data_IF_705275100573
#
_entry.id   IF_705275100573
#
_cell.length_a   1.000
_cell.length_b   1.000
_cell.length_c   1.000
_cell.angle_alpha   90.00
_cell.angle_beta   90.00
_cell.angle_gamma   90.00
#
_symmetry.space_group_name_H-M   'P 1'
#
loop_
_entity.id
_entity.type
_entity.pdbx_description
1 polymer ?
#
# COMPACT_ATOMS: atom_id res chain seq x y z
N UNK A 1 9.69 -11.65 -8.00
CA UNK A 1 8.72 -10.30 -8.84
C UNK A 1 8.64 -9.51 -7.08
N UNK A 2 9.25 -8.13 -6.96
CA UNK A 2 9.12 -7.40 -5.87
C UNK A 2 7.67 -6.95 -5.28
N UNK A 3 7.77 -6.89 -4.03
CA UNK A 3 6.45 -6.53 -3.39
C UNK A 3 6.22 -4.66 -4.07
N UNK A 4 5.28 -4.34 -4.52
CA UNK A 4 5.35 -3.22 -4.96
C UNK A 4 4.11 -2.22 -4.34
N UNK A 5 4.60 -1.16 -3.77
CA UNK A 5 4.33 -0.14 -2.42
C UNK A 5 2.61 0.01 -3.23
N UNK A 6 2.00 0.41 -4.67
CA UNK A 6 1.14 0.14 -4.81
C UNK A 6 -0.18 -0.95 -4.62
N UNK A 7 0.79 -1.90 -4.86
CA UNK A 7 -0.49 -3.17 -4.33
C UNK A 7 -0.48 -2.95 -2.81
N UNK A 8 0.45 -3.23 -2.15
CA UNK A 8 0.36 -3.12 -0.80
C UNK A 8 -0.94 -1.83 -0.28
N UNK A 9 -0.99 -0.43 -1.21
CA UNK A 9 -1.77 0.81 -0.51
C UNK A 9 -3.25 0.14 -1.00
N UNK A 10 -3.30 -0.56 -2.28
CA UNK A 10 -4.75 -1.01 -2.92
C UNK A 10 -5.22 -2.35 -1.98
N UNK A 11 -4.51 -3.42 -1.84
CA UNK A 11 -5.07 -4.04 -0.33
C UNK A 11 -5.29 -3.73 0.96
N UNK A 12 -4.60 -3.06 1.43
CA UNK A 12 -4.26 -2.14 2.82
C UNK A 12 -6.15 -1.68 3.03
N UNK A 13 -5.85 -0.31 2.01
CA UNK A 13 -7.01 0.11 1.92
C UNK A 13 -8.73 -0.38 1.23
N UNK A 14 -8.42 -1.54 0.68
CA UNK A 14 -9.57 -1.83 0.46
C UNK A 14 -10.30 -3.34 1.44
N UNK A 15 -9.03 -3.44 2.48
CA UNK A 15 -9.24 -4.01 3.78
C UNK A 15 -10.12 -3.51 4.50
N UNK A 16 -9.11 -2.16 4.83
CA UNK A 16 -9.79 -1.13 5.44
C UNK A 16 -11.28 -0.46 5.21
N UNK A 17 -11.26 -0.66 3.88
CA UNK A 17 -13.32 -0.13 3.14
C UNK A 17 -14.06 -1.60 3.60
N UNK A 18 -13.34 -2.44 3.58
CA UNK A 18 -14.53 -4.06 3.37
C UNK A 18 -14.69 -3.86 2.29
N UNK A 19 -14.13 -3.67 1.12
CA UNK A 19 -14.24 -3.63 -0.29
C UNK A 19 -13.13 -3.04 -1.32
N UNK A 20 -13.35 -3.97 -2.25
CA UNK A 20 -12.59 -3.62 -3.33
C UNK A 20 -12.32 -1.83 -3.44
N UNK A 21 -11.37 -1.62 -4.09
CA UNK A 21 -11.24 0.26 -4.45
C UNK A 21 -10.89 -0.09 -5.91
N UNK A 22 -11.16 1.27 -6.75
CA UNK A 22 -10.93 0.91 -8.02
C UNK A 22 -9.42 1.35 -8.10
N UNK A 23 -8.66 0.37 -8.83
CA UNK A 23 -7.06 0.44 -9.05
C UNK A 23 -6.80 1.92 -10.10
N UNK A 24 -7.62 2.50 -10.53
CA UNK A 24 -7.51 3.58 -11.36
C UNK A 24 -7.45 4.73 -10.43
N UNK A 25 -8.96 5.03 -9.86
CA UNK A 25 -8.72 5.95 -8.60
C UNK A 25 -7.72 6.00 -8.00
N UNK A 26 -6.78 5.17 -7.66
CA UNK A 26 -5.77 4.91 -6.38
C UNK A 26 -4.69 5.20 -7.04
N UNK A 27 -4.72 4.77 -8.59
CA UNK A 27 -3.39 5.39 -9.38
C UNK A 27 -3.36 7.09 -9.77
N UNK A 28 -4.55 7.78 -9.88
CA UNK A 28 -4.98 8.99 -10.34
C UNK A 28 -4.50 9.70 -8.99
N UNK A 29 -5.01 8.77 -7.95
CA UNK A 29 -4.44 9.94 -6.70
C UNK A 29 -3.50 10.11 -6.22
N UNK A 30 -2.60 9.22 -6.50
CA UNK A 30 -1.05 8.77 -6.63
C UNK A 30 -0.27 9.84 -7.61
N UNK A 31 -1.00 10.13 -8.51
CA UNK A 31 -0.37 10.97 -9.66
C UNK A 31 -0.63 12.11 -9.07
N UNK A 32 -1.70 12.58 -8.88
CA UNK A 32 -2.15 14.00 -8.24
C UNK A 32 -1.25 14.54 -7.11
N UNK A 33 -0.50 13.62 -6.09
CA UNK A 33 -0.07 13.62 -5.04
C UNK A 33 1.53 14.20 -5.37
N UNK A 34 1.52 13.90 -7.00
CA UNK A 34 3.25 13.81 -7.13
C UNK A 34 4.49 12.56 -7.41
N UNK A 35 3.79 11.28 -7.22
CA UNK A 35 4.19 10.19 -6.63
C UNK A 35 4.06 9.64 -8.38
N UNK A 36 4.47 8.69 -8.52
CA UNK A 36 4.45 7.77 -9.85
C UNK A 36 3.87 6.05 -9.33
N UNK A 37 3.08 5.50 -9.88
CA UNK A 37 2.20 4.26 -9.23
C UNK A 37 3.05 3.16 -9.52
N UNK A 38 4.05 3.30 -10.66
CA UNK A 38 5.18 2.03 -10.76
C UNK A 38 6.26 2.15 -10.48
N UNK A 39 6.57 2.91 -10.08
CA UNK A 39 8.15 3.35 -9.36
C UNK A 39 7.71 4.32 -7.81
N UNK A 40 7.02 3.73 -6.85
CA UNK A 40 6.41 4.65 -5.50
C UNK A 40 7.97 4.39 -4.74
N UNK A 41 8.01 5.03 -3.76
CA UNK A 41 8.98 4.72 -2.78
C UNK A 41 8.26 5.57 -1.71
N UNK A 42 8.85 5.19 -0.60
CA UNK A 42 8.20 5.63 0.81
C UNK A 42 7.89 7.36 1.10
N UNK A 43 8.85 8.21 0.33
CA UNK A 43 8.35 9.13 -0.04
C UNK A 43 6.93 9.77 -0.41
N UNK A 44 7.08 9.00 -1.56
CA UNK A 44 5.71 9.25 -2.35
C UNK A 44 4.71 8.88 -1.57
N UNK A 45 4.91 7.43 -0.96
CA UNK A 45 4.00 7.00 -0.16
C UNK A 45 3.47 7.86 1.18
N UNK A 46 4.29 8.56 1.48
CA UNK A 46 4.03 9.35 2.81
C UNK A 46 3.85 10.55 2.62
N UNK A 47 3.61 11.39 1.50
CA UNK A 47 2.86 12.39 0.78
C UNK A 47 1.90 11.75 0.25
N UNK A 48 1.37 10.81 -0.37
CA UNK A 48 0.14 10.37 -0.57
C UNK A 48 -0.39 10.24 0.87
N UNK A 49 -0.55 9.55 1.93
CA UNK A 49 -0.78 9.28 2.90
C UNK A 49 -1.45 10.96 3.77
N UNK A 50 -0.22 11.64 3.43
CA UNK A 50 -0.88 13.18 4.14
C UNK A 50 -1.27 13.93 2.91
N UNK A 51 -1.63 13.66 2.06
CA UNK A 51 -2.52 14.94 1.10
C UNK A 51 -3.58 14.45 0.35
N UNK A 52 -3.52 13.80 -0.19
CA UNK A 52 -4.41 12.76 -1.20
C UNK A 52 -5.17 11.20 -0.14
N UNK A 53 -4.79 11.03 0.69
CA UNK A 53 -5.77 9.17 1.06
C UNK A 53 -7.03 9.85 1.57
N UNK A 54 -7.06 11.45 2.48
CA UNK A 54 -8.16 11.77 2.92
C UNK A 54 -8.93 12.33 1.93
N UNK A 55 -8.94 12.82 0.37
CA UNK A 55 -9.15 13.11 -0.64
C UNK A 55 -10.37 11.61 -1.54
N UNK A 56 -9.27 10.62 -1.35
CA UNK A 56 -9.95 9.49 -1.88
C UNK A 56 -10.67 8.69 -1.21
N UNK A 57 -10.57 9.05 -0.08
CA UNK A 57 -11.49 8.47 0.93
C UNK A 57 -12.69 8.72 0.74
N UNK A 58 -13.08 10.18 1.00
CA UNK A 58 -14.14 11.05 0.54
C UNK A 58 -15.22 10.64 -1.20
N UNK A 59 -14.04 10.54 -2.23
CA UNK A 59 -14.36 10.01 -3.18
C UNK A 59 -14.89 8.80 -3.68
N UNK A 60 -14.56 7.71 -2.87
CA UNK A 60 -15.12 6.75 -2.33
C UNK A 60 -16.62 6.58 -1.72
N UNK A 61 -16.71 7.94 -1.23
CA UNK A 61 -18.28 7.96 -0.02
C UNK A 61 -17.37 6.97 1.05
N UNK A 62 -16.54 6.70 1.79
CA UNK A 62 -15.99 6.49 2.94
C UNK A 62 -15.55 6.84 3.70
N UNK A 63 -16.45 6.74 5.37
CA UNK A 63 -15.93 7.84 6.15
C UNK A 63 -15.76 6.24 7.12
N UNK A 64 -14.35 6.25 7.43
CA UNK A 64 -13.48 5.90 8.58
C UNK A 64 -13.51 6.63 10.01
N UNK A 65 -13.68 5.96 10.95
CA UNK A 65 -13.64 6.07 12.32
C UNK A 65 -12.20 6.42 12.37
N UNK A 66 -11.72 7.75 13.29
CA UNK A 66 -10.54 7.99 13.89
C UNK A 66 -9.93 7.22 13.84
N UNK A 67 -9.89 5.79 14.60
CA UNK A 67 -9.07 5.09 15.20
C UNK A 67 -8.76 4.41 13.71
N UNK A 68 -9.70 4.00 13.71
CA UNK A 68 -9.39 2.85 12.13
C UNK A 68 -8.81 3.78 10.92
N UNK A 69 -8.88 5.15 10.59
CA UNK A 69 -8.26 6.04 9.91
C UNK A 69 -6.90 6.27 10.45
N UNK A 70 -6.61 6.48 11.63
CA UNK A 70 -4.63 6.16 11.82
C UNK A 70 -4.30 4.71 11.97
N UNK A 71 -5.26 3.76 12.06
CA UNK A 71 -4.65 2.13 11.90
C UNK A 71 -4.13 2.28 10.76
N UNK A 72 -4.99 2.83 9.75
CA UNK A 72 -4.53 2.57 8.19
C UNK A 72 -3.22 3.02 7.75
N UNK A 73 -3.42 4.25 8.11
CA UNK A 73 -2.27 5.15 7.75
C UNK A 73 -0.85 4.75 8.28
N UNK A 74 -0.77 4.17 9.50
CA UNK A 74 0.37 3.22 10.40
C UNK A 74 0.55 1.72 9.56
N UNK A 75 -0.68 1.56 8.93
CA UNK A 75 0.00 0.22 8.17
C UNK A 75 0.69 0.20 6.48
N UNK A 76 0.25 1.75 5.75
CA UNK A 76 0.35 2.01 4.57
C UNK A 76 2.25 2.92 4.71
N UNK A 77 2.58 3.20 6.10
CA UNK A 77 3.73 3.92 6.40
C UNK A 77 4.94 2.92 7.39
N UNK A 78 4.11 1.99 7.65
CA UNK A 78 5.21 0.90 8.16
C UNK A 78 5.54 -0.52 7.30
N UNK A 79 4.95 -0.21 5.80
CA UNK A 79 5.44 -1.28 4.49
C UNK A 79 6.82 -0.84 3.78
N UNK A 80 7.76 -1.90 4.02
CA UNK A 80 8.49 -2.13 3.77
C UNK A 80 9.02 -3.27 2.60
N UNK A 81 8.98 -2.75 0.93
CA UNK A 81 9.13 -3.64 0.28
C UNK A 81 10.16 -4.93 0.11
N UNK A 82 11.55 -4.78 0.75
CA UNK A 82 12.66 -5.04 1.28
C UNK A 82 12.82 -5.96 1.99
N UNK A 83 11.78 -5.70 2.94
CA UNK A 83 11.72 -6.33 4.03
C UNK A 83 10.61 -7.70 3.68
N UNK A 84 11.21 -9.05 3.97
CA UNK A 84 10.67 -10.33 3.56
C UNK A 84 9.48 -10.28 4.41
N UNK A 85 8.39 -10.87 4.10
CA UNK A 85 7.36 -11.47 5.14
C UNK A 85 7.97 -12.82 5.96
N UNK A 86 7.65 -13.16 6.91
CA UNK A 86 7.59 -14.54 7.77
C UNK A 86 7.42 -15.48 6.63
N UNK A 87 6.45 -15.47 5.82
CA UNK A 87 5.97 -16.55 4.51
C UNK A 87 6.64 -16.62 3.86
N UNK A 88 7.72 -15.31 3.43
CA UNK A 88 9.13 -15.57 2.29
C UNK A 88 10.01 -15.58 2.89
N UNK A 89 10.27 -15.51 4.38
CA UNK A 89 11.15 -16.29 5.06
C UNK A 89 11.26 -17.86 5.20
N UNK A 90 10.05 -17.98 5.71
CA UNK A 90 10.10 -19.42 5.48
C UNK A 90 10.33 -20.17 4.26
N UNK A 91 9.61 -19.52 3.33
CA UNK A 91 9.93 -20.06 1.79
C UNK A 91 10.90 -19.84 1.61
N UNK A 92 11.68 -19.26 1.92
CA UNK A 92 13.40 -19.25 1.54
C UNK A 92 13.96 -20.24 2.16
N UNK A 93 13.42 -20.31 3.46
CA UNK A 93 14.46 -21.69 4.51
C UNK A 93 13.99 -22.85 3.89
N UNK A 94 12.95 -23.17 3.42
CA UNK A 94 11.96 -24.25 3.30
C UNK A 94 12.79 -24.43 1.17
N UNK A 95 13.02 -23.93 0.62
CA UNK A 95 13.61 -23.96 -0.90
C UNK A 95 14.72 -23.02 -1.09
N UNK A 96 15.95 -23.65 -0.26
CA UNK A 96 16.77 -21.99 -0.61
C UNK A 96 17.76 -22.69 -2.29
N UNK A 97 17.34 -23.73 -2.53
CA UNK A 97 17.78 -24.01 -4.41
C UNK A 97 17.16 -23.35 -5.24
N UNK A 98 16.12 -22.57 -4.73
CA UNK A 98 15.65 -21.44 -5.91
C UNK A 98 15.93 -20.27 -6.77
N UNK A 99 16.78 -19.87 -5.16
CA UNK A 99 17.24 -18.97 -5.34
C UNK A 99 18.64 -18.38 -6.13
N UNK A 100 19.31 -19.29 -6.41
CA UNK A 100 21.08 -19.78 -6.65
C UNK A 100 21.14 -19.21 -8.79
N UNK A 101 20.22 -19.05 -8.81
CA UNK A 101 19.59 -18.78 -10.85
C UNK A 101 19.22 -17.52 -11.08
#
# INVERSE_FOLDING_TARGET
>A
MGRRYFDHLHAEISVALDRRISRYDLWLAIWDAGGDPDALDRTQVTRFVQQALGRLLREEGARLAPRARRRLERRLLRFDPDSPTPAEVLAHLLHPERNAA
#
